data_IF_587575554679
#
_entry.id   IF_587575554679
#
_cell.length_a   1.000
_cell.length_b   1.000
_cell.length_c   1.000
_cell.angle_alpha   90.00
_cell.angle_beta   90.00
_cell.angle_gamma   90.00
#
_symmetry.space_group_name_H-M   'P 1'
#
loop_
_entity.id
_entity.type
_entity.pdbx_description
1 polymer ?
#
# COMPACT_ATOMS: atom_id res chain seq x y z
N UNK A 1 22.56 -45.81 7.14
CA UNK A 1 20.99 -45.27 7.46
C UNK A 1 21.10 -44.38 6.77
N UNK A 2 19.75 -43.77 5.97
CA UNK A 2 19.89 -42.70 5.35
C UNK A 2 20.77 -41.65 5.25
N UNK A 3 21.29 -41.17 4.63
CA UNK A 3 21.77 -39.99 4.18
C UNK A 3 20.81 -38.89 5.01
N UNK A 4 21.40 -37.68 5.26
CA UNK A 4 20.50 -36.84 5.98
C UNK A 4 21.20 -35.19 5.54
N UNK A 5 20.09 -34.60 5.41
CA UNK A 5 19.99 -33.20 4.63
C UNK A 5 19.62 -32.44 6.23
N UNK A 6 20.67 -31.74 6.96
CA UNK A 6 20.39 -30.40 8.23
C UNK A 6 20.16 -29.08 7.23
N UNK A 7 19.08 -28.36 6.89
CA UNK A 7 18.92 -27.51 6.59
C UNK A 7 19.16 -26.14 8.06
N UNK A 8 19.67 -25.33 7.41
CA UNK A 8 20.08 -23.98 7.73
C UNK A 8 18.89 -22.60 7.94
N UNK A 9 17.44 -23.37 7.51
CA UNK A 9 16.88 -22.50 7.24
C UNK A 9 16.73 -21.28 8.33
N UNK A 10 16.70 -19.50 7.95
CA UNK A 10 16.14 -18.69 8.73
C UNK A 10 14.70 -18.95 9.59
N UNK A 11 15.05 -19.00 10.67
CA UNK A 11 13.84 -19.49 11.74
C UNK A 11 12.95 -18.58 11.73
N UNK A 12 12.43 -17.84 10.80
CA UNK A 12 11.87 -16.48 10.74
C UNK A 12 10.55 -16.11 9.55
N UNK A 13 11.03 -17.09 8.68
CA UNK A 13 10.31 -16.64 6.86
C UNK A 13 9.34 -18.12 6.88
N UNK A 14 9.25 -19.50 7.25
CA UNK A 14 8.60 -20.48 7.19
C UNK A 14 8.27 -21.17 8.40
N UNK A 15 7.10 -22.11 8.43
CA UNK A 15 6.55 -22.81 9.30
C UNK A 15 7.56 -24.11 9.29
N UNK A 16 8.81 -24.36 8.80
CA UNK A 16 9.78 -25.51 9.13
C UNK A 16 9.37 -26.17 9.62
N UNK A 17 9.20 -27.57 9.80
CA UNK A 17 8.96 -28.54 10.84
C UNK A 17 9.30 -29.86 10.54
N UNK A 18 10.08 -30.59 11.64
CA UNK A 18 10.35 -31.91 11.47
C UNK A 18 9.20 -33.12 11.35
N UNK A 19 8.17 -32.31 11.34
CA UNK A 19 7.28 -33.38 10.96
C UNK A 19 6.72 -33.62 10.10
N UNK A 20 7.43 -34.82 9.47
CA UNK A 20 6.35 -34.56 7.73
C UNK A 20 7.43 -35.89 7.33
N UNK A 21 7.07 -36.22 6.31
CA UNK A 21 7.90 -37.73 5.65
C UNK A 21 7.86 -36.90 4.50
N UNK A 22 7.36 -36.39 3.49
CA UNK A 22 7.49 -35.53 2.40
C UNK A 22 8.68 -33.92 2.67
N UNK A 23 9.77 -34.04 1.92
CA UNK A 23 10.10 -32.79 1.73
C UNK A 23 9.37 -31.28 1.45
N UNK A 24 8.08 -31.50 1.09
CA UNK A 24 7.42 -30.36 0.94
C UNK A 24 6.28 -30.16 1.88
N UNK A 25 6.34 -31.14 2.83
CA UNK A 25 5.39 -30.96 4.15
C UNK A 25 6.47 -30.38 5.39
N UNK A 26 7.66 -30.91 5.55
CA UNK A 26 8.65 -30.00 6.05
C UNK A 26 8.92 -28.47 5.68
N UNK A 27 9.22 -27.94 4.30
CA UNK A 27 9.20 -27.36 3.90
C UNK A 27 7.81 -26.06 2.98
N UNK A 28 6.78 -26.18 3.58
CA UNK A 28 5.60 -25.73 2.25
C UNK A 28 5.88 -24.64 1.82
N UNK A 29 5.84 -23.75 1.93
CA UNK A 29 6.42 -22.17 1.63
C UNK A 29 7.82 -21.85 1.05
N UNK A 30 7.80 -21.90 -0.38
CA UNK A 30 9.55 -21.61 -0.60
C UNK A 30 10.30 -20.17 0.14
N UNK A 31 11.25 -20.86 0.44
CA UNK A 31 12.24 -19.57 1.04
C UNK A 31 13.40 -18.89 0.42
N UNK A 32 13.79 -17.51 1.06
CA UNK A 32 14.14 -16.63 -0.10
C UNK A 32 15.93 -16.81 0.55
N UNK A 33 16.69 -17.26 -0.63
CA UNK A 33 17.77 -17.32 -0.49
C UNK A 33 19.04 -16.36 -1.58
N UNK A 34 20.07 -16.13 -1.09
CA UNK A 34 21.12 -15.19 -2.10
C UNK A 34 22.07 -15.93 -2.48
N UNK A 35 22.66 -15.70 -3.75
CA UNK A 35 23.44 -16.07 -4.37
C UNK A 35 24.97 -16.59 -2.96
N UNK A 36 25.28 -17.64 -2.84
CA UNK A 36 26.08 -17.86 -1.88
C UNK A 36 26.06 -18.73 -0.57
N UNK A 37 24.54 -17.96 -0.51
CA UNK A 37 23.78 -18.68 0.47
C UNK A 37 24.52 -20.03 1.23
N UNK A 38 24.65 -20.54 2.52
CA UNK A 38 24.69 -21.54 2.93
C UNK A 38 23.12 -22.10 3.11
N UNK A 39 22.42 -23.39 2.25
CA UNK A 39 20.96 -23.60 2.86
C UNK A 39 21.11 -24.82 2.96
N UNK A 40 21.99 -26.06 3.38
CA UNK A 40 22.54 -26.71 4.68
C UNK A 40 23.54 -27.72 4.46
N UNK A 41 23.43 -28.34 5.04
CA UNK A 41 24.53 -29.78 5.01
C UNK A 41 23.81 -31.01 4.70
N UNK A 42 24.62 -32.60 3.98
CA UNK A 42 24.05 -33.15 3.76
C UNK A 42 25.46 -34.43 4.20
N UNK A 43 25.00 -35.05 5.25
CA UNK A 43 25.78 -36.09 6.12
C UNK A 43 25.46 -37.48 5.21
N UNK A 44 26.53 -38.21 4.76
CA UNK A 44 26.15 -39.86 4.28
C UNK A 44 25.77 -40.65 5.59
N UNK A 45 25.78 -41.68 5.01
CA UNK A 45 25.45 -42.50 6.05
C UNK A 45 26.09 -43.47 6.96
N UNK A 46 26.47 -42.60 7.97
CA UNK A 46 27.69 -43.22 9.15
C UNK A 46 28.27 -42.05 9.94
N UNK A 47 28.19 -40.85 9.49
CA UNK A 47 28.27 -39.26 10.23
C UNK A 47 27.29 -38.72 11.02
N UNK A 48 27.15 -38.66 12.29
CA UNK A 48 26.21 -38.42 13.44
C UNK A 48 26.17 -37.09 13.18
N UNK A 49 24.68 -36.20 12.88
CA UNK A 49 24.87 -34.54 12.67
C UNK A 49 24.90 -33.63 13.88
N UNK A 50 26.04 -32.68 13.68
CA UNK A 50 26.27 -32.69 14.70
C UNK A 50 25.64 -31.43 15.50
N UNK A 51 25.94 -31.11 16.57
CA UNK A 51 24.91 -30.31 17.29
C UNK A 51 24.73 -29.23 16.55
N UNK A 52 25.37 -27.91 16.01
CA UNK A 52 25.91 -26.84 15.47
C UNK A 52 25.13 -26.34 13.98
N UNK A 53 24.68 -27.79 13.74
CA UNK A 53 24.02 -28.24 12.28
C UNK A 53 22.88 -28.58 12.62
N UNK A 54 22.19 -28.71 13.67
CA UNK A 54 20.94 -29.17 14.31
C UNK A 54 19.41 -28.47 14.05
N UNK A 55 19.48 -28.25 12.50
CA UNK A 55 18.63 -27.12 11.88
C UNK A 55 17.14 -27.53 12.54
N UNK A 56 16.10 -26.75 12.06
CA UNK A 56 14.90 -26.71 12.11
C UNK A 56 13.98 -27.76 11.42
N UNK A 57 14.68 -27.92 10.17
CA UNK A 57 14.56 -29.17 9.05
C UNK A 57 15.36 -30.41 9.37
N UNK A 58 15.57 -31.76 9.55
CA UNK A 58 16.22 -32.88 9.08
C UNK A 58 15.60 -33.71 8.21
N UNK A 59 16.22 -33.70 7.28
CA UNK A 59 15.53 -34.86 5.92
C UNK A 59 16.21 -35.59 5.79
N UNK A 60 15.74 -36.72 5.83
CA UNK A 60 16.07 -38.38 4.94
C UNK A 60 15.91 -38.22 3.84
N UNK A 61 17.38 -38.43 3.07
CA UNK A 61 17.48 -38.63 1.48
C UNK A 61 16.54 -40.11 1.24
N UNK A 62 15.12 -40.38 0.23
CA UNK A 62 15.49 -41.43 0.08
C UNK A 62 16.26 -42.44 -0.61
N UNK A 63 16.40 -44.26 -0.26
CA UNK A 63 16.84 -45.06 -0.67
C UNK A 63 16.99 -44.76 -2.08
N UNK A 64 16.33 -44.48 -2.73
CA UNK A 64 16.38 -44.61 -4.63
C UNK A 64 16.80 -43.53 -4.50
N UNK A 65 17.19 -42.69 -4.28
CA UNK A 65 17.85 -41.22 -4.83
C UNK A 65 19.14 -41.11 -4.37
N UNK A 66 19.96 -40.57 -5.30
CA UNK A 66 20.89 -39.70 -4.95
C UNK A 66 21.12 -38.17 -4.12
N UNK A 67 22.09 -37.78 -3.60
CA UNK A 67 22.14 -35.98 -3.09
C UNK A 67 22.05 -35.56 -4.67
N UNK A 68 22.66 -35.40 -5.74
CA UNK A 68 22.60 -34.73 -6.70
C UNK A 68 21.59 -35.02 -7.54
N UNK A 69 20.36 -35.83 -7.59
CA UNK A 69 19.25 -36.31 -7.81
C UNK A 69 18.14 -35.46 -7.47
N UNK A 70 18.38 -35.05 -5.92
CA UNK A 70 17.43 -34.46 -5.26
C UNK A 70 17.65 -32.98 -5.47
N UNK A 71 19.24 -32.20 -5.02
CA UNK A 71 19.33 -30.81 -5.36
C UNK A 71 19.43 -31.00 -6.84
N UNK A 72 18.31 -30.30 -7.62
CA UNK A 72 18.62 -29.44 -8.77
C UNK A 72 18.52 -28.12 -9.55
N UNK A 73 18.53 -27.87 -10.21
CA UNK A 73 19.24 -26.35 -10.78
C UNK A 73 19.17 -25.43 -9.69
N UNK A 74 20.13 -24.53 -10.24
CA UNK A 74 20.79 -23.31 -8.87
C UNK A 74 21.30 -23.87 -6.97
N UNK A 75 21.15 -25.61 -7.06
CA UNK A 75 22.08 -25.86 -6.19
C UNK A 75 23.44 -26.02 -6.50
N UNK A 76 24.41 -25.74 -5.49
CA UNK A 76 25.51 -25.98 -5.66
C UNK A 76 25.87 -26.84 -4.61
N UNK A 77 26.95 -28.07 -4.50
CA UNK A 77 27.08 -29.09 -4.19
C UNK A 77 28.59 -29.00 -3.68
N UNK A 78 28.98 -28.83 -2.81
CA UNK A 78 30.43 -28.59 -2.69
C UNK A 78 30.94 -29.30 -1.07
N UNK A 79 32.50 -29.93 -1.21
CA UNK A 79 33.36 -30.67 -0.31
C UNK A 79 32.93 -29.75 1.27
N UNK A 80 32.70 -29.95 2.83
CA UNK A 80 32.71 -29.18 3.30
C UNK A 80 33.52 -30.15 4.55
N UNK A 81 34.10 -29.50 5.85
CA UNK A 81 34.80 -30.40 6.84
C UNK A 81 34.24 -31.26 7.05
N UNK A 82 32.36 -31.93 7.63
CA UNK A 82 31.85 -32.81 7.61
C UNK A 82 30.80 -32.79 6.54
N UNK A 83 30.77 -33.62 5.92
CA UNK A 83 29.35 -34.31 5.44
C UNK A 83 29.82 -33.21 3.61
N UNK A 84 29.12 -32.55 3.13
CA UNK A 84 28.64 -31.97 1.40
C UNK A 84 27.42 -30.84 1.60
N UNK A 85 28.39 -29.02 1.80
CA UNK A 85 27.76 -28.35 1.94
C UNK A 85 26.43 -28.09 0.52
N UNK A 86 25.69 -27.89 0.85
CA UNK A 86 24.20 -27.08 -0.54
C UNK A 86 24.59 -25.76 0.21
N UNK A 87 24.80 -24.91 -1.05
CA UNK A 87 24.43 -23.21 -1.38
C UNK A 87 23.64 -23.23 -2.60
N UNK A 88 23.02 -21.47 -2.60
CA UNK A 88 22.48 -21.22 -3.92
C UNK A 88 23.62 -20.57 -4.35
N UNK A 89 23.06 -21.24 -6.24
CA UNK A 89 24.21 -20.67 -6.70
C UNK A 89 23.68 -19.29 -7.23
N UNK A 90 22.98 -18.74 -7.03
CA UNK A 90 22.14 -17.51 -7.17
C UNK A 90 20.90 -16.94 -6.41
N UNK A 91 20.49 -15.31 -6.69
CA UNK A 91 19.46 -15.00 -5.52
C UNK A 91 17.91 -15.87 -6.33
N UNK A 92 16.96 -16.50 -5.02
CA UNK A 92 16.08 -16.82 -5.83
C UNK A 92 15.59 -17.69 -4.68
N UNK A 93 14.08 -18.33 -4.58
CA UNK A 93 13.63 -18.70 -3.53
C UNK A 93 14.12 -20.22 -3.79
N UNK A 94 14.31 -21.16 -2.38
CA UNK A 94 14.82 -22.26 -2.08
C UNK A 94 12.94 -23.34 -2.45
N UNK A 95 12.67 -24.02 -3.14
CA UNK A 95 11.37 -24.54 -3.28
C UNK A 95 11.66 -26.07 -2.87
N UNK A 96 11.27 -26.87 -1.83
CA UNK A 96 10.77 -28.84 -1.82
C UNK A 96 9.34 -28.77 -2.68
N UNK A 97 10.03 -30.01 -3.17
CA UNK A 97 9.49 -30.79 -4.07
C UNK A 97 9.07 -32.70 -4.11
N UNK A 98 8.39 -32.83 -4.01
CA UNK A 98 8.56 -34.77 -3.55
C UNK A 98 9.98 -35.31 -5.10
N UNK A 99 9.59 -34.32 -5.96
CA UNK A 99 11.35 -34.47 -6.30
C UNK A 99 12.81 -34.32 -5.95
N UNK A 100 12.62 -33.31 -4.65
CA UNK A 100 13.86 -32.55 -4.47
C UNK A 100 13.94 -31.26 -4.17
N UNK A 101 14.62 -30.31 -3.82
CA UNK A 101 15.13 -29.28 -4.05
C UNK A 101 15.35 -28.45 -4.93
N UNK A 102 15.14 -27.21 -5.54
CA UNK A 102 15.59 -26.53 -6.35
C UNK A 102 15.36 -24.85 -5.82
N UNK A 103 16.79 -24.02 -6.69
CA UNK A 103 15.95 -22.79 -6.59
C UNK A 103 15.30 -22.40 -7.96
N UNK A 104 13.96 -21.34 -7.59
CA UNK A 104 13.31 -20.67 -8.22
C UNK A 104 13.46 -19.35 -8.33
N UNK A 105 13.14 -18.48 -8.96
CA UNK A 105 13.66 -17.19 -9.74
C UNK A 105 12.46 -16.47 -9.34
N UNK A 106 11.14 -17.35 -8.63
CA UNK A 106 9.92 -16.98 -8.69
C UNK A 106 9.50 -17.74 -7.18
N UNK A 107 8.71 -17.06 -6.09
CA UNK A 107 7.99 -17.23 -4.82
C UNK A 107 6.87 -18.28 -5.45
N UNK A 108 6.49 -19.72 -5.59
CA UNK A 108 5.49 -19.96 -5.56
C UNK A 108 4.31 -21.06 -4.31
N UNK A 109 2.98 -20.45 -4.21
CA UNK A 109 2.57 -20.83 -3.26
C UNK A 109 1.88 -21.56 -4.00
N UNK A 110 1.53 -22.97 -3.16
CA UNK A 110 0.53 -24.19 -4.13
C UNK A 110 -0.53 -24.23 -2.65
N UNK A 111 -1.33 -23.74 -3.31
CA UNK A 111 -2.83 -23.18 -1.97
C UNK A 111 -3.26 -21.79 -1.63
N UNK A 112 -4.14 -21.70 -1.02
CA UNK A 112 -4.45 -20.11 -0.37
C UNK A 112 -3.35 -19.90 0.65
N UNK A 113 -3.28 -18.75 0.60
CA UNK A 113 -2.81 -17.75 2.30
C UNK A 113 -3.72 -17.08 2.72
N UNK A 114 -3.54 -17.49 3.95
CA UNK A 114 -4.42 -17.89 5.64
C UNK A 114 -3.73 -17.84 6.98
N UNK A 115 -4.57 -17.30 7.68
CA UNK A 115 -3.98 -17.44 8.79
C UNK A 115 -3.00 -18.25 9.49
N UNK A 116 -2.92 -19.77 9.16
CA UNK A 116 -2.20 -20.88 8.86
C UNK A 116 -1.04 -20.84 8.31
N UNK A 117 -0.85 -20.88 6.78
CA UNK A 117 -0.19 -20.11 6.07
C UNK A 117 1.21 -18.75 6.30
N UNK A 118 0.31 -17.60 6.92
CA UNK A 118 1.18 -16.26 7.32
C UNK A 118 1.24 -15.85 5.96
N UNK A 119 1.29 -14.60 5.83
CA UNK A 119 1.74 -13.63 5.25
C UNK A 119 2.97 -13.95 4.69
N UNK A 120 3.70 -13.16 3.21
CA UNK A 120 4.49 -13.45 2.38
C UNK A 120 4.91 -11.73 2.48
N UNK A 121 6.69 -11.90 2.33
CA UNK A 121 7.51 -10.65 1.99
C UNK A 121 8.66 -11.41 1.11
N UNK A 122 8.77 -10.82 -0.02
CA UNK A 122 9.94 -11.32 -0.66
C UNK A 122 10.19 -10.13 -1.76
N UNK A 123 11.25 -10.19 -1.86
CA UNK A 123 11.98 -9.34 -3.25
C UNK A 123 11.61 -10.36 -4.56
N UNK A 124 11.34 -11.00 -4.65
CA UNK A 124 11.41 -12.02 -5.73
C UNK A 124 9.36 -11.80 -6.31
N UNK A 125 9.47 -12.17 -7.62
CA UNK A 125 7.78 -12.15 -7.86
C UNK A 125 7.15 -13.43 -7.23
N UNK A 126 5.93 -13.17 -6.86
CA UNK A 126 4.89 -13.91 -6.28
C UNK A 126 3.82 -14.71 -7.45
N UNK A 127 3.83 -16.16 -6.93
CA UNK A 127 2.45 -16.77 -7.23
C UNK A 127 1.73 -17.46 -6.45
N UNK A 128 0.52 -17.12 -6.35
CA UNK A 128 -0.27 -17.89 -5.33
C UNK A 128 -1.43 -18.53 -6.21
N UNK A 129 -1.30 -19.97 -6.40
CA UNK A 129 -2.05 -20.79 -7.11
C UNK A 129 -3.73 -20.78 -6.28
N UNK A 130 -4.02 -20.58 -5.24
CA UNK A 130 -5.19 -20.52 -4.38
C UNK A 130 -5.22 -19.39 -4.11
N UNK A 131 -6.52 -18.66 -3.13
CA UNK A 131 -7.01 -17.37 -3.02
C UNK A 131 -5.80 -16.68 -1.74
N UNK A 132 -6.46 -15.64 -1.04
CA UNK A 132 -5.67 -15.16 -0.33
C UNK A 132 -6.96 -14.85 0.81
N UNK A 133 -6.88 -15.56 2.03
CA UNK A 133 -7.98 -15.37 2.96
C UNK A 133 -7.85 -13.58 3.86
N UNK A 134 -8.66 -13.40 4.46
CA UNK A 134 -8.79 -12.48 5.33
C UNK A 134 -7.36 -12.18 6.43
N UNK A 135 -7.17 -11.07 6.32
CA UNK A 135 -6.09 -10.24 7.05
C UNK A 135 -4.93 -10.76 6.47
N UNK A 136 -4.77 -11.19 5.30
CA UNK A 136 -3.48 -11.85 4.76
C UNK A 136 -2.69 -10.76 3.99
N UNK A 137 -1.53 -10.56 4.16
CA UNK A 137 -0.45 -9.48 3.43
C UNK A 137 0.33 -10.41 2.60
N UNK A 138 0.43 -9.87 1.48
CA UNK A 138 1.31 -10.20 0.31
C UNK A 138 2.18 -9.09 0.09
N UNK A 139 3.48 -9.31 -0.35
CA UNK A 139 4.32 -7.59 -0.45
C UNK A 139 5.60 -8.28 -1.54
N UNK A 140 5.81 -8.00 -2.33
CA UNK A 140 6.51 -8.54 -3.76
C UNK A 140 7.31 -7.25 -4.07
N UNK A 141 8.53 -7.44 -4.17
CA UNK A 141 9.59 -6.66 -5.37
C UNK A 141 9.42 -7.12 -6.67
N UNK A 142 8.41 -7.67 -7.07
CA UNK A 142 8.38 -7.80 -8.24
C UNK A 142 6.66 -7.79 -8.72
N UNK A 143 5.92 -8.85 -9.35
CA UNK A 143 4.59 -9.13 -10.36
C UNK A 143 4.28 -10.16 -8.96
N UNK A 144 2.79 -9.73 -8.99
CA UNK A 144 2.54 -10.75 -8.33
C UNK A 144 1.10 -11.19 -8.85
N UNK A 145 0.93 -13.21 -9.04
CA UNK A 145 -0.45 -13.13 -9.66
C UNK A 145 -0.72 -13.82 -8.76
N UNK A 146 -2.25 -14.03 -8.98
CA UNK A 146 -2.80 -14.75 -7.97
C UNK A 146 -4.29 -15.57 -8.38
N UNK A 147 -4.47 -16.60 -8.52
CA UNK A 147 -5.01 -17.25 -9.16
C UNK A 147 -6.91 -17.89 -8.21
N UNK A 148 -6.49 -17.48 -7.13
CA UNK A 148 -8.00 -17.92 -6.63
C UNK A 148 -8.30 -16.14 -5.99
N UNK A 149 -9.48 -16.28 -5.31
CA UNK A 149 -10.02 -15.22 -5.02
C UNK A 149 -9.40 -14.22 -3.66
N UNK A 150 -9.22 -12.88 -4.13
CA UNK A 150 -8.72 -11.83 -2.57
C UNK A 150 -9.97 -11.54 -1.89
N UNK A 151 -9.51 -12.39 -0.66
CA UNK A 151 -11.00 -11.55 0.05
C UNK A 151 -10.13 -10.68 1.30
N UNK A 152 -10.94 -9.94 2.17
CA UNK A 152 -10.08 -8.96 2.83
C UNK A 152 -8.68 -9.10 3.18
N UNK A 153 -7.91 -8.85 1.72
CA UNK A 153 -6.63 -9.03 2.13
C UNK A 153 -5.77 -7.69 1.48
N UNK A 154 -4.36 -7.81 1.29
CA UNK A 154 -3.79 -6.32 1.14
C UNK A 154 -2.31 -7.16 0.33
N UNK A 155 -2.37 -6.64 -0.98
CA UNK A 155 -1.34 -7.24 -1.65
C UNK A 155 -0.66 -6.09 -2.09
N UNK A 156 0.89 -5.51 -2.23
CA UNK A 156 1.61 -4.74 -2.80
C UNK A 156 2.61 -5.10 -3.44
N UNK A 157 2.73 -4.87 -4.95
CA UNK A 157 3.61 -5.02 -5.69
C UNK A 157 4.68 -3.91 -6.30
N UNK A 158 5.77 -4.21 -6.31
CA UNK A 158 7.01 -3.51 -7.10
C UNK A 158 6.90 -2.93 -8.25
N UNK A 159 5.78 -4.78 -8.83
CA UNK A 159 5.78 -4.64 -10.42
C UNK A 159 3.84 -4.86 -10.72
N UNK A 160 3.64 -5.67 -11.71
CA UNK A 160 2.11 -5.84 -11.63
C UNK A 160 1.18 -6.46 -10.97
N UNK A 161 0.23 -6.47 -10.74
CA UNK A 161 -0.76 -7.66 -10.49
C UNK A 161 -1.76 -8.01 -11.05
N UNK A 162 -1.94 -9.19 -11.12
CA UNK A 162 -2.99 -10.09 -11.55
C UNK A 162 -3.89 -11.21 -10.65
N UNK A 163 -4.70 -10.71 -10.50
CA UNK A 163 -6.03 -11.48 -9.68
C UNK A 163 -7.06 -11.98 -10.54
N UNK A 164 -6.83 -13.34 -11.01
CA UNK A 164 -7.82 -14.15 -11.86
C UNK A 164 -8.83 -14.49 -11.32
N UNK A 165 -9.16 -14.96 -10.03
CA UNK A 165 -10.37 -14.69 -9.20
C UNK A 165 -10.82 -13.99 -8.72
N UNK A 166 -10.64 -12.94 -9.25
CA UNK A 166 -11.50 -11.18 -8.63
C UNK A 166 -11.24 -10.80 -7.37
N UNK A 167 -11.30 -9.54 -7.27
CA UNK A 167 -11.25 -8.72 -5.35
C UNK A 167 -12.61 -8.55 -4.75
N UNK A 168 -12.69 -8.82 -3.44
CA UNK A 168 -13.67 -8.67 -2.74
C UNK A 168 -13.36 -8.35 -1.43
N UNK A 169 -14.27 -7.86 -0.61
CA UNK A 169 -14.12 -7.84 1.07
C UNK A 169 -14.64 -6.35 1.49
N UNK A 170 -15.32 -6.46 2.73
CA UNK A 170 -15.78 -5.39 3.43
C UNK A 170 -14.63 -4.05 3.44
N UNK A 171 -14.11 -3.59 2.66
CA UNK A 171 -14.04 -1.81 2.97
C UNK A 171 -12.06 -2.07 3.22
N UNK A 172 -11.96 -3.39 3.76
CA UNK A 172 -10.09 -3.23 4.05
C UNK A 172 -9.69 -3.90 3.22
N UNK A 173 -10.32 -4.60 1.67
CA UNK A 173 -8.81 -5.09 0.87
C UNK A 173 -8.43 -4.13 0.23
N UNK A 174 -7.04 -4.15 -0.03
CA UNK A 174 -6.44 -3.13 -0.76
C UNK A 174 -5.26 -4.00 -2.12
N UNK A 175 -5.29 -3.62 -3.07
CA UNK A 175 -4.06 -3.82 -4.24
C UNK A 175 -3.56 -2.76 -4.38
N UNK A 176 -2.19 -2.50 -4.37
CA UNK A 176 -1.57 -1.51 -4.91
C UNK A 176 -0.23 -2.82 -6.01
N UNK A 177 0.22 -1.88 -7.05
CA UNK A 177 0.71 -1.96 -8.02
C UNK A 177 2.17 -0.59 -8.72
N UNK A 178 3.04 -0.78 -8.82
CA UNK A 178 3.66 0.28 -9.12
C UNK A 178 3.35 0.36 -10.59
N UNK A 179 3.27 -0.95 -11.43
CA UNK A 179 2.49 -0.93 -12.81
C UNK A 179 1.39 -1.08 -12.80
N UNK A 180 1.11 -2.37 -13.38
CA UNK A 180 -0.82 -2.77 -13.86
C UNK A 180 -1.32 -3.51 -13.01
N UNK A 181 -2.63 -3.17 -12.79
CA UNK A 181 -3.43 -4.32 -12.22
C UNK A 181 -4.20 -4.68 -13.45
N UNK A 182 -4.46 -6.06 -13.21
CA UNK A 182 -5.50 -6.78 -14.06
C UNK A 182 -6.40 -7.81 -13.27
N UNK A 183 -7.72 -7.84 -13.16
CA UNK A 183 -8.19 -8.48 -12.30
C UNK A 183 -9.23 -8.75 -12.67
N UNK A 184 -9.90 -10.11 -12.65
CA UNK A 184 -11.39 -10.30 -12.79
C UNK A 184 -12.64 -9.66 -12.96
N UNK A 185 -13.02 -9.04 -11.34
CA UNK A 185 -13.68 -8.31 -10.62
C UNK A 185 -13.54 -7.82 -9.32
N UNK A 186 -13.91 -6.38 -9.20
CA UNK A 186 -13.52 -5.31 -7.89
C UNK A 186 -14.83 -5.24 -7.60
N UNK A 187 -15.03 -5.61 -6.15
CA UNK A 187 -16.18 -5.28 -5.36
C UNK A 187 -15.49 -4.99 -3.53
N UNK A 188 -16.19 -3.92 -3.65
CA UNK A 188 -15.82 -3.28 -1.98
C UNK A 188 -14.46 -3.06 -1.76
N UNK A 189 -13.76 -2.98 -2.61
CA UNK A 189 -12.18 -2.91 -2.58
C UNK A 189 -11.32 -1.32 -2.61
N UNK A 190 -10.00 -1.06 -3.02
CA UNK A 190 -9.48 -0.11 -3.21
C UNK A 190 -8.34 -0.55 -4.28
N UNK A 191 -8.21 -0.23 -4.99
CA UNK A 191 -7.08 -0.60 -6.30
C UNK A 191 -6.20 0.96 -6.52
N UNK A 192 -5.22 0.44 -6.79
CA UNK A 192 -4.10 1.97 -7.11
C UNK A 192 -2.70 0.90 -7.61
N UNK A 193 -2.76 1.49 -8.62
CA UNK A 193 -2.14 1.11 -10.09
C UNK A 193 -0.91 2.73 -10.60
N UNK A 194 -0.17 2.41 -10.38
CA UNK A 194 0.70 3.40 -10.97
C UNK A 194 0.57 3.30 -13.09
N UNK A 195 0.39 2.13 -13.64
CA UNK A 195 -0.09 2.25 -14.76
C UNK A 195 -1.51 1.84 -14.63
N UNK A 196 -2.04 0.89 -15.87
CA UNK A 196 -3.54 0.55 -16.13
C UNK A 196 -4.03 0.07 -15.23
N UNK A 197 -5.31 0.16 -15.20
CA UNK A 197 -5.91 -0.81 -14.67
C UNK A 197 -7.33 -1.75 -15.48
N UNK A 198 -7.18 -2.91 -15.87
CA UNK A 198 -8.38 -3.76 -16.58
C UNK A 198 -8.84 -4.86 -15.25
N UNK A 199 -10.69 -4.43 -15.75
CA UNK A 199 -11.15 -5.37 -14.73
C UNK A 199 -12.16 -5.35 -15.72
N UNK A 200 -12.09 -7.17 -15.90
CA UNK A 200 -12.63 -8.02 -16.72
C UNK A 200 -14.18 -8.18 -17.11
N UNK A 201 -15.11 -8.13 -15.87
CA UNK A 201 -16.32 -8.55 -15.58
C UNK A 201 -16.99 -7.25 -14.57
N UNK A 202 -17.00 -6.21 -13.38
CA UNK A 202 -17.54 -5.68 -13.13
C UNK A 202 -16.58 -5.21 -11.97
N UNK A 203 -16.60 -3.62 -12.06
CA UNK A 203 -16.46 -2.87 -10.96
C UNK A 203 -17.61 -2.54 -10.12
N UNK A 204 -17.37 -3.09 -8.49
CA UNK A 204 -18.24 -2.62 -7.88
C UNK A 204 -18.58 -1.68 -6.36
N UNK A 205 -18.93 -0.58 -6.15
CA UNK A 205 -18.53 0.12 -4.35
C UNK A 205 -16.98 0.05 -4.66
N UNK A 206 -16.18 0.21 -5.39
CA UNK A 206 -14.90 0.36 -5.40
C UNK A 206 -14.07 1.95 -5.22
N UNK A 207 -12.62 1.40 -4.56
CA UNK A 207 -12.16 3.33 -5.25
C UNK A 207 -10.91 2.68 -6.03
N UNK A 208 -10.33 3.33 -6.99
CA UNK A 208 -9.58 2.87 -7.93
C UNK A 208 -8.89 4.48 -8.41
N UNK A 209 -7.29 4.25 -8.19
CA UNK A 209 -6.42 5.25 -8.56
C UNK A 209 -5.68 4.40 -9.54
N UNK A 210 -5.68 5.26 -11.08
CA UNK A 210 -4.74 4.75 -11.56
C UNK A 210 -4.06 5.95 -12.36
N UNK A 211 -2.81 5.27 -12.56
CA UNK A 211 -1.60 6.51 -13.34
C UNK A 211 -2.06 6.76 -14.76
N UNK A 212 -2.82 5.64 -15.31
CA UNK A 212 -3.07 5.41 -16.93
C UNK A 212 -4.26 5.58 -17.25
N UNK A 213 -5.05 4.42 -17.76
CA UNK A 213 -6.27 3.91 -18.15
C UNK A 213 -6.80 3.00 -17.51
N UNK A 214 -8.55 3.31 -17.18
CA UNK A 214 -9.06 1.61 -16.76
C UNK A 214 -9.80 1.64 -17.99
N UNK A 215 -9.60 0.82 -17.78
CA UNK A 215 -10.54 -0.32 -18.77
C UNK A 215 -11.30 -1.68 -18.31
N UNK A 216 -12.35 -1.36 -18.85
CA UNK A 216 -13.90 -2.35 -18.84
C UNK A 216 -14.08 -2.97 -19.45
N UNK A 217 -13.46 -4.39 -20.69
CA UNK A 217 -14.14 -4.60 -21.58
C UNK A 217 -15.39 -5.11 -21.80
N UNK A 218 -15.91 -5.27 -23.47
CA UNK A 218 -17.26 -5.99 -23.86
C UNK A 218 -18.32 -4.87 -22.91
N UNK A 219 -19.33 -5.66 -22.15
CA UNK A 219 -20.61 -5.59 -21.50
C UNK A 219 -20.02 -5.02 -19.84
N UNK A 220 -18.79 -4.97 -19.66
CA UNK A 220 -18.44 -5.45 -18.09
C UNK A 220 -18.49 -3.45 -17.77
N UNK A 221 -18.83 -3.23 -16.35
CA UNK A 221 -19.77 -2.51 -15.89
C UNK A 221 -19.14 -2.06 -14.88
N UNK A 222 -19.21 -0.24 -14.43
CA UNK A 222 -18.71 0.44 -13.20
C UNK A 222 -20.56 0.81 -12.56
N UNK A 223 -20.01 0.49 -11.04
CA UNK A 223 -21.12 0.61 -10.26
C UNK A 223 -21.12 1.06 -9.03
N UNK A 224 -21.29 2.39 -8.22
CA UNK A 224 -20.45 2.83 -7.40
C UNK A 224 -19.38 2.89 -6.72
N UNK A 225 -19.10 4.39 -5.76
CA UNK A 225 -17.50 4.46 -5.66
C UNK A 225 -16.69 5.04 -6.39
N UNK A 226 -15.31 5.12 -6.71
CA UNK A 226 -15.10 6.41 -6.77
C UNK A 226 -13.61 6.36 -8.11
N UNK A 227 -13.83 6.31 -9.37
CA UNK A 227 -12.87 5.57 -10.46
C UNK A 227 -11.58 7.06 -10.54
N UNK A 228 -10.66 7.19 -10.78
CA UNK A 228 -9.95 8.28 -10.78
C UNK A 228 -8.69 7.40 -12.00
N UNK A 229 -8.58 8.25 -13.34
CA UNK A 229 -7.62 7.99 -14.20
C UNK A 229 -7.14 9.11 -14.71
N UNK A 230 -5.34 8.77 -15.05
CA UNK A 230 -4.60 10.09 -15.66
C UNK A 230 -5.15 10.21 -16.82
N UNK A 231 -5.03 9.57 -17.75
CA UNK A 231 -5.06 9.27 -19.53
C UNK A 231 -6.19 9.12 -19.37
N UNK A 232 -7.62 7.57 -19.09
CA UNK A 232 -8.95 7.70 -19.57
C UNK A 232 -9.23 6.61 -18.78
N UNK A 233 -10.64 6.89 -19.20
CA UNK A 233 -11.30 6.09 -18.54
C UNK A 233 -12.56 5.34 -19.91
N UNK A 234 -12.39 3.88 -19.83
CA UNK A 234 -13.42 3.45 -21.05
C UNK A 234 -14.23 1.69 -20.00
N UNK A 235 -15.22 1.90 -20.47
CA UNK A 235 -16.09 0.99 -20.03
C UNK A 235 -17.39 0.65 -20.74
N UNK A 236 -18.57 -0.79 -20.75
CA UNK A 236 -19.03 -1.01 -21.17
C UNK A 236 -20.33 -0.64 -21.17
N UNK A 237 -20.33 -0.33 -19.16
CA UNK A 237 -21.80 0.60 -18.74
C UNK A 237 -21.35 1.38 -17.80
N UNK A 238 -21.80 2.47 -17.45
CA UNK A 238 -21.53 3.03 -16.64
C UNK A 238 -23.08 3.54 -15.61
N UNK A 239 -22.29 3.04 -13.92
CA UNK A 239 -24.11 3.38 -12.91
C UNK A 239 -24.75 2.75 -13.27
N UNK A 240 -25.87 2.56 -12.45
CA UNK A 240 -27.18 1.71 -12.76
C UNK A 240 -28.53 2.55 -12.19
N UNK A 241 -29.78 1.91 -12.94
CA UNK A 241 -30.82 2.73 -12.84
C UNK A 241 -31.06 3.10 -11.21
N UNK A 242 -30.88 2.42 -10.34
CA UNK A 242 -31.12 2.53 -8.57
C UNK A 242 -30.02 3.96 -8.55
N UNK A 243 -29.26 4.45 -9.49
CA UNK A 243 -28.81 5.81 -9.26
C UNK A 243 -27.97 5.89 -8.51
N UNK A 244 -27.27 4.66 -7.90
CA UNK A 244 -26.10 4.23 -7.08
C UNK A 244 -24.83 5.57 -7.24
N UNK A 245 -24.26 6.39 -6.48
CA UNK A 245 -23.41 7.04 -5.74
C UNK A 245 -21.80 7.02 -6.99
N UNK A 246 -21.60 6.93 -8.34
CA UNK A 246 -20.71 6.41 -8.70
C UNK A 246 -20.07 7.85 -9.31
N UNK A 247 -18.56 7.99 -9.13
CA UNK A 247 -18.32 9.10 -9.37
C UNK A 247 -16.16 8.70 -10.15
N UNK A 248 -16.83 9.80 -11.62
CA UNK A 248 -15.47 9.26 -12.49
C UNK A 248 -15.23 10.60 -12.50
N UNK A 249 -13.38 10.19 -12.35
CA UNK A 249 -12.48 11.48 -12.80
C UNK A 249 -11.12 11.39 -13.62
N UNK A 250 -11.28 11.98 -14.61
CA UNK A 250 -10.50 11.69 -15.59
C UNK A 250 -9.44 12.93 -16.05
N UNK A 251 -8.19 12.58 -16.54
CA UNK A 251 -7.14 13.53 -16.90
C UNK A 251 -6.11 14.78 -15.48
N UNK A 252 -6.40 13.99 -14.39
CA UNK A 252 -5.45 14.19 -13.57
C UNK A 252 -4.63 13.22 -12.86
N UNK A 253 -3.71 13.11 -12.58
CA UNK A 253 -3.12 11.99 -11.79
C UNK A 253 -3.49 11.95 -10.45
N UNK A 254 -4.27 10.28 -9.89
CA UNK A 254 -4.95 10.45 -9.11
C UNK A 254 -3.67 10.56 -7.86
N UNK A 255 -2.86 10.09 -7.33
CA UNK A 255 -1.74 10.11 -6.51
C UNK A 255 -0.75 11.72 -6.19
N UNK A 256 -1.00 12.76 -7.29
CA UNK A 256 -0.56 13.86 -6.95
C UNK A 256 -1.89 14.46 -6.26
N UNK A 257 -3.07 14.01 -6.71
CA UNK A 257 -4.40 14.90 -6.06
C UNK A 257 -5.18 14.34 -4.73
N UNK A 258 -4.29 12.73 -4.51
CA UNK A 258 -4.43 12.33 -3.12
C UNK A 258 -3.51 12.72 -1.90
N UNK A 259 -2.29 12.89 -2.20
CA UNK A 259 -0.77 13.56 -1.75
C UNK A 259 -1.62 15.08 -1.66
N UNK A 260 -1.71 15.69 -2.61
CA UNK A 260 -2.54 16.81 -2.64
C UNK A 260 -3.51 17.36 -1.26
N UNK A 261 -4.85 16.41 -1.26
CA UNK A 261 -5.46 16.37 -0.51
C UNK A 261 -5.31 16.03 0.58
N UNK A 262 -4.27 14.98 1.09
CA UNK A 262 -4.21 14.80 2.72
C UNK A 262 -3.17 15.56 3.08
N UNK A 263 -2.54 16.44 2.31
CA UNK A 263 -1.51 17.91 2.91
C UNK A 263 -2.52 19.05 2.80
N UNK A 264 -3.43 19.42 2.34
CA UNK A 264 -4.70 19.88 2.58
C UNK A 264 -5.54 19.74 3.96
N UNK A 265 -5.92 18.66 4.25
CA UNK A 265 -7.02 18.40 5.19
C UNK A 265 -5.67 18.36 6.38
N UNK A 266 -4.72 17.78 6.25
CA UNK A 266 -3.54 18.00 7.35
C UNK A 266 -3.50 19.94 7.45
N UNK A 267 -3.23 20.33 6.97
CA UNK A 267 -3.04 21.73 6.94
C UNK A 267 -4.62 22.35 7.62
N UNK A 268 -5.71 22.10 7.29
CA UNK A 268 -6.92 22.46 7.62
C UNK A 268 -7.25 21.98 9.22
N UNK A 269 -6.64 20.70 9.30
CA UNK A 269 -6.85 20.28 10.84
C UNK A 269 -5.60 21.42 11.53
N UNK A 270 -4.38 21.36 11.08
CA UNK A 270 -3.70 22.47 12.39
C UNK A 270 -3.77 23.59 12.19
N UNK A 271 -4.87 24.34 11.21
CA UNK A 271 -5.63 25.39 11.34
C UNK A 271 -6.63 25.49 12.74
N UNK A 272 -7.30 24.64 12.45
CA UNK A 272 -8.58 24.80 13.41
C UNK A 272 -7.83 24.43 14.86
N UNK A 273 -7.02 23.44 14.68
CA UNK A 273 -6.31 23.30 16.00
C UNK A 273 -5.49 24.66 16.59
N UNK A 274 -5.02 25.40 15.79
CA UNK A 274 -4.44 26.75 16.25
C UNK A 274 -5.30 27.69 16.51
N UNK A 275 -6.50 27.75 15.63
CA UNK A 275 -7.74 28.80 16.28
C UNK A 275 -8.24 28.69 17.68
N UNK A 276 -8.30 27.74 18.00
CA UNK A 276 -8.95 26.73 19.38
C UNK A 276 -8.05 26.96 20.35
N UNK A 277 -6.33 26.99 20.33
CA UNK A 277 -5.68 27.24 20.99
C UNK A 277 -5.08 28.69 21.05
N UNK A 278 -5.19 29.63 19.95
CA UNK A 278 -5.17 30.75 19.81
C UNK A 278 -6.65 31.44 21.01
N UNK A 279 -7.27 31.15 21.12
CA UNK A 279 -8.71 31.76 21.60
C UNK A 279 -8.15 31.10 23.30
N UNK A 280 -7.64 29.84 23.50
CA UNK A 280 -7.63 29.18 24.84
C UNK A 280 -6.37 30.69 25.50
N UNK A 281 -5.42 30.86 24.15
CA UNK A 281 -4.26 31.70 25.46
C UNK A 281 -5.04 33.22 25.42
N UNK A 282 -5.87 34.17 24.23
CA UNK A 282 -6.80 35.40 24.67
C UNK A 282 -7.53 35.14 25.91
N UNK A 283 -7.96 33.83 26.45
CA UNK A 283 -9.06 33.81 27.71
C UNK A 283 -8.03 34.08 28.93
N UNK A 284 -6.71 33.33 28.65
CA UNK A 284 -6.38 33.10 29.98
C UNK A 284 -5.08 34.99 29.63
N UNK A 285 -4.92 35.20 28.83
CA UNK A 285 -4.39 36.35 28.57
C UNK A 285 -5.16 37.69 29.37
N UNK A 286 -6.53 37.02 29.32
CA UNK A 286 -7.76 37.80 29.44
C UNK A 286 -7.81 37.77 31.04
N UNK A 287 -7.69 36.91 31.95
CA UNK A 287 -7.78 36.53 33.28
C UNK A 287 -6.15 36.84 33.65
N UNK A 288 -5.13 37.33 32.85
CA UNK A 288 -3.87 38.09 33.42
C UNK A 288 -4.17 39.79 33.23
N UNK A 289 -4.62 40.19 32.30
CA UNK A 289 -4.64 42.00 32.20
C UNK A 289 -5.86 42.28 33.66
N UNK A 290 -6.43 40.88 33.73
CA UNK A 290 -7.45 41.42 34.86
C UNK A 290 -6.75 41.81 36.07
N UNK A 291 -5.53 41.61 36.45
CA UNK A 291 -4.56 41.70 37.20
C UNK A 291 -3.60 42.66 37.43
N UNK A 292 -3.69 43.94 37.07
CA UNK A 292 -2.79 45.18 37.06
C UNK A 292 -1.62 44.92 35.75
N UNK A 293 -1.42 45.85 34.60
CA UNK A 293 -0.44 46.78 33.83
C UNK A 293 0.29 45.17 33.50
N UNK A 294 -0.11 44.47 32.52
CA UNK A 294 0.03 43.79 31.44
C UNK A 294 0.07 44.44 30.16
N UNK A 295 1.09 44.66 29.03
CA UNK A 295 0.84 45.11 28.04
C UNK A 295 0.97 44.00 26.74
N UNK A 296 0.16 43.68 26.16
CA UNK A 296 0.06 42.33 25.33
C UNK A 296 1.31 41.84 24.52
N UNK A 297 1.63 43.05 23.56
CA UNK A 297 2.36 42.96 22.81
C UNK A 297 4.38 43.01 22.80
N UNK A 298 4.35 43.32 24.19
CA UNK A 298 5.99 42.84 24.71
C UNK A 298 5.98 41.24 25.35
N UNK A 299 4.32 40.62 25.96
CA UNK A 299 4.19 39.32 26.71
C UNK A 299 5.49 38.25 26.15
N UNK A 300 5.30 37.86 24.92
CA UNK A 300 6.28 37.10 24.35
C UNK A 300 7.50 37.15 24.52
N UNK A 301 8.07 38.42 24.05
CA UNK A 301 9.52 38.36 24.28
C UNK A 301 10.14 38.74 25.83
N UNK A 302 8.80 39.47 26.23
CA UNK A 302 9.30 39.52 27.77
C UNK A 302 9.11 38.51 29.07
N UNK A 303 8.07 37.60 28.04
CA UNK A 303 7.93 36.32 28.75
C UNK A 303 9.04 34.98 28.72
N UNK A 304 10.07 35.18 27.30
CA UNK A 304 10.83 34.20 27.46
C UNK A 304 12.50 35.03 28.34
N UNK A 305 12.13 36.70 28.12
CA UNK A 305 12.99 37.12 28.78
C UNK A 305 12.91 36.84 30.79
N UNK A 306 11.34 36.63 31.21
CA UNK A 306 11.16 36.91 32.18
C UNK A 306 11.11 35.41 32.74
N UNK A 307 11.29 34.33 31.53
CA UNK A 307 11.53 32.71 32.40
C UNK A 307 12.90 32.28 32.49
N UNK A 308 13.70 33.15 31.80
CA UNK A 308 15.15 33.11 31.87
C UNK A 308 15.48 34.23 32.70
N UNK A 309 15.06 35.44 33.31
CA UNK A 309 15.72 35.70 34.64
C UNK A 309 14.85 35.71 36.19
N UNK A 310 13.67 35.25 35.97
CA UNK A 310 12.49 34.48 37.21
C UNK A 310 13.00 33.21 37.77
N UNK A 311 14.10 32.55 36.73
CA UNK A 311 14.97 31.06 37.52
C UNK A 311 16.02 31.60 38.11
N UNK A 312 16.06 32.99 38.12
CA UNK A 312 17.40 33.46 38.44
C UNK A 312 17.11 34.51 40.08
N UNK A 313 15.99 35.17 40.03
CA UNK A 313 15.66 35.61 41.68
C UNK A 313 14.05 34.76 41.80
N UNK A 314 14.27 34.43 43.03
CA UNK A 314 13.49 33.80 43.94
C UNK A 314 12.75 34.64 44.88
N UNK A 315 11.66 35.30 43.82
CA UNK A 315 10.59 36.16 44.18
C UNK A 315 8.77 35.13 44.63
N UNK A 316 8.66 35.34 45.98
CA UNK A 316 7.28 34.64 46.47
C UNK A 316 6.53 35.19 45.36
N UNK A 317 5.84 34.66 44.19
CA UNK A 317 4.84 34.46 43.55
C UNK A 317 3.71 33.65 44.14
N UNK A 318 2.85 33.72 44.09
CA UNK A 318 1.09 32.62 44.50
C UNK A 318 0.97 31.58 43.68
N UNK A 319 1.31 30.76 44.55
CA UNK A 319 1.07 29.08 43.53
C UNK A 319 0.45 28.96 42.64
N UNK A 320 -1.05 30.06 42.49
CA UNK A 320 -1.84 30.14 41.16
C UNK A 320 -1.32 30.88 40.37
N UNK A 321 -0.46 31.62 40.60
CA UNK A 321 0.40 32.68 39.13
C UNK A 321 0.95 31.91 38.84
N UNK A 322 1.87 31.17 39.26
CA UNK A 322 2.90 30.37 39.14
C UNK A 322 2.59 29.08 37.94
N UNK A 323 1.79 28.64 38.54
CA UNK A 323 0.70 27.06 38.05
C UNK A 323 0.27 28.45 36.32
N UNK A 324 -0.49 29.19 36.47
CA UNK A 324 -1.23 29.62 35.26
C UNK A 324 0.20 30.22 34.30
N UNK A 325 1.27 30.61 35.08
CA UNK A 325 1.95 31.22 34.05
C UNK A 325 2.61 30.11 33.16
N UNK A 326 3.43 28.69 33.96
CA UNK A 326 3.78 27.68 33.39
C UNK A 326 2.53 26.81 32.12
N UNK A 327 1.23 26.56 32.35
CA UNK A 327 0.32 26.84 31.52
C UNK A 327 0.30 27.46 30.40
N UNK A 328 0.11 28.60 30.90
CA UNK A 328 0.68 29.77 29.73
C UNK A 328 1.55 29.48 28.46
N UNK A 329 2.64 29.75 29.37
CA UNK A 329 4.39 29.04 28.29
C UNK A 329 4.11 27.70 28.06
N UNK A 330 3.67 26.90 28.43
CA UNK A 330 3.14 25.71 27.78
C UNK A 330 2.28 25.69 26.49
N UNK A 331 1.17 26.32 26.60
CA UNK A 331 0.15 26.76 25.56
C UNK A 331 0.86 27.38 24.44
N UNK A 332 1.32 28.50 24.05
CA UNK A 332 2.53 29.52 23.46
C UNK A 332 3.37 27.87 22.80
N UNK A 333 4.34 27.57 23.80
CA UNK A 333 5.53 26.75 23.11
C UNK A 333 4.53 25.34 22.26
N UNK A 334 3.22 24.88 22.64
CA UNK A 334 2.93 24.04 21.93
C UNK A 334 1.99 24.81 20.08
N UNK A 335 1.62 26.25 20.84
CA UNK A 335 1.37 26.81 19.29
C UNK A 335 2.37 27.39 18.69
N UNK A 336 3.02 27.27 19.02
CA UNK A 336 4.07 27.70 18.00
C UNK A 336 5.27 26.36 17.76
N UNK A 337 5.20 25.17 17.85
CA UNK A 337 5.30 24.33 17.57
C UNK A 337 4.16 23.73 16.57
N UNK A 338 3.35 23.73 16.81
CA UNK A 338 2.28 23.24 15.52
C UNK A 338 2.01 24.78 14.10
N UNK A 339 2.49 25.88 14.62
CA UNK A 339 2.50 26.79 13.69
C UNK A 339 3.62 26.79 12.96
N UNK A 340 5.09 26.18 13.18
CA UNK A 340 5.88 25.68 12.49
C UNK A 340 5.78 24.57 11.35
N UNK A 341 5.08 23.38 12.09
CA UNK A 341 4.58 22.29 11.54
C UNK A 341 3.90 22.94 10.43
N UNK A 342 2.77 23.42 10.86
CA UNK A 342 1.38 24.37 9.62
C UNK A 342 2.42 24.62 8.77
N UNK A 343 3.76 25.55 8.92
CA UNK A 343 4.38 26.23 8.13
C UNK A 343 5.09 25.47 6.89
N UNK A 344 5.95 24.53 7.73
CA UNK A 344 6.28 23.52 6.95
C UNK A 344 5.36 22.44 6.20
N UNK A 345 4.32 22.02 6.54
CA UNK A 345 3.20 21.35 5.63
C UNK A 345 2.82 22.59 4.60
N UNK A 346 2.49 23.08 4.96
CA UNK A 346 2.29 24.25 3.64
C UNK A 346 3.40 24.55 2.76
N UNK A 347 4.78 24.29 2.83
CA UNK A 347 5.97 24.63 2.15
C UNK A 347 5.73 23.12 1.04
N UNK A 348 5.48 22.06 1.90
CA UNK A 348 5.00 20.66 1.33
C UNK A 348 3.84 21.46 -0.06
N UNK A 349 3.02 21.72 0.09
CA UNK A 349 2.01 22.15 -0.77
C UNK A 349 2.56 22.83 -1.83
N UNK A 350 3.26 23.41 -1.44
CA UNK A 350 3.77 24.48 -2.66
C UNK A 350 4.42 23.75 -3.82
N UNK A 351 5.69 22.99 -2.91
CA UNK A 351 6.65 21.76 -3.95
C UNK A 351 5.73 20.94 -4.66
N UNK A 352 4.62 20.54 -4.15
CA UNK A 352 3.96 19.27 -4.79
C UNK A 352 2.89 20.04 -5.95
N UNK A 353 2.79 21.55 -5.60
CA UNK A 353 2.31 21.98 -6.54
C UNK A 353 2.73 22.57 -7.58
N UNK A 354 4.32 22.53 -7.55
CA UNK A 354 5.01 23.12 -8.62
C UNK A 354 5.86 21.49 -9.38
N UNK A 355 5.17 20.37 -9.20
CA UNK A 355 5.82 19.15 -9.72
C UNK A 355 5.13 19.19 -11.12
N UNK A 356 6.08 18.82 -12.20
CA UNK A 356 5.81 18.67 -13.39
C UNK A 356 5.04 17.38 -13.58
N UNK A 357 3.70 17.38 -14.00
CA UNK A 357 2.90 16.29 -13.83
C UNK A 357 1.69 16.41 -13.63
N UNK A 358 1.38 17.39 -12.85
CA UNK A 358 0.45 17.57 -11.77
C UNK A 358 -0.90 17.95 -12.64
N UNK A 359 -0.65 18.45 -14.20
CA UNK A 359 -1.25 19.27 -14.68
C UNK A 359 -2.53 18.43 -15.21
N UNK A 360 -3.53 19.24 -15.79
CA UNK A 360 -5.05 18.40 -16.28
C UNK A 360 -4.42 18.08 -17.76
N UNK A 361 -4.91 16.99 -18.42
CA UNK A 361 -4.69 16.51 -19.55
C UNK A 361 -5.90 16.90 -20.00
N UNK A 362 -5.84 17.72 -21.27
CA UNK A 362 -7.05 17.86 -21.97
C UNK A 362 -7.43 16.75 -22.95
N UNK A 363 -6.67 15.98 -23.32
CA UNK A 363 -7.20 14.64 -24.55
C UNK A 363 -7.65 13.58 -23.49
N UNK A 364 -7.73 13.58 -22.34
CA UNK A 364 -8.27 12.37 -21.69
C UNK A 364 -9.66 12.20 -21.81
N UNK A 365 -10.24 10.70 -22.06
CA UNK A 365 -11.64 10.62 -22.43
C UNK A 365 -12.17 9.53 -21.39
N UNK A 366 -13.39 9.83 -21.30
CA UNK A 366 -14.63 8.94 -20.77
C UNK A 366 -15.27 8.30 -21.77
N UNK A 367 -14.98 7.08 -22.25
CA UNK A 367 -15.98 6.25 -23.23
C UNK A 367 -16.70 5.24 -22.02
N UNK A 368 -17.96 5.61 -22.34
CA UNK A 368 -18.91 4.36 -22.31
C UNK A 368 -19.29 3.69 -23.78
N UNK A 369 -19.27 2.42 -23.71
CA UNK A 369 -19.53 1.78 -24.83
C UNK A 369 -21.24 1.41 -25.32
N UNK A 370 -21.52 1.07 -24.41
CA UNK A 370 -23.29 0.61 -23.88
C UNK A 370 -24.13 2.14 -23.33
N UNK A 371 -24.64 1.75 -22.54
CA UNK A 371 -25.34 2.79 -21.35
C UNK A 371 -23.94 3.59 -19.98
N UNK A 372 -24.53 4.94 -20.19
CA UNK A 372 -24.22 5.48 -19.02
C UNK A 372 -25.55 5.82 -17.96
N UNK A 373 -26.12 5.73 -16.99
CA UNK A 373 -26.67 5.70 -16.30
C UNK A 373 -27.30 7.14 -16.05
N UNK A 374 -28.30 8.00 -15.52
CA UNK A 374 -28.15 8.85 -14.47
C UNK A 374 -27.97 8.98 -13.33
N UNK A 375 -27.28 9.72 -12.36
CA UNK A 375 -27.10 10.10 -11.61
C UNK A 375 -25.10 10.05 -11.37
N UNK A 376 -24.79 9.25 -12.40
CA UNK A 376 -23.25 9.24 -12.38
C UNK A 376 -22.50 10.77 -12.37
N UNK A 377 -21.68 10.87 -11.52
CA UNK A 377 -20.81 11.98 -11.46
C UNK A 377 -19.30 12.13 -12.39
N UNK A 378 -19.21 12.91 -13.17
CA UNK A 378 -18.20 12.98 -14.08
C UNK A 378 -16.82 13.66 -14.21
N UNK A 379 -15.53 13.58 -13.16
CA UNK A 379 -14.88 15.35 -12.91
C UNK A 379 -13.86 15.05 -14.50
N UNK A 380 -13.94 16.14 -15.06
CA UNK A 380 -12.94 16.07 -16.38
C UNK A 380 -12.07 17.55 -15.96
N UNK A 381 -11.33 17.44 -15.08
CA UNK A 381 -10.35 18.62 -14.19
C UNK A 381 -11.35 19.94 -13.50
N UNK A 382 -11.45 20.55 -14.02
CA UNK A 382 -12.43 21.63 -13.21
C UNK A 382 -14.00 21.68 -13.52
N UNK A 383 -14.38 21.07 -14.66
CA UNK A 383 -15.64 20.60 -15.36
C UNK A 383 -16.45 19.28 -14.41
N UNK A 384 -17.66 19.90 -13.94
CA UNK A 384 -18.35 18.76 -12.88
C UNK A 384 -19.12 19.02 -13.86
N UNK A 385 -19.21 17.29 -14.24
CA UNK A 385 -20.93 17.23 -14.91
C UNK A 385 -22.11 15.98 -14.23
N UNK A 386 -23.28 16.24 -13.98
CA UNK A 386 -23.69 14.91 -13.39
C UNK A 386 -24.80 14.71 -14.30
N UNK A 387 -25.03 13.25 -14.69
CA UNK A 387 -25.64 12.53 -15.69
C UNK A 387 -26.95 12.94 -14.90
N UNK A 388 -28.42 13.71 -16.19
CA UNK A 388 -29.24 13.65 -15.96
C UNK A 388 -30.08 12.78 -16.15
N UNK A 389 -29.89 11.96 -17.09
CA UNK A 389 -30.62 11.22 -18.31
C UNK A 389 -29.37 10.34 -18.84
N UNK A 390 -30.56 9.07 -19.25
CA UNK A 390 -29.37 8.18 -19.89
C UNK A 390 -28.97 8.59 -21.35
N UNK A 391 -27.76 8.18 -21.43
CA UNK A 391 -26.79 8.35 -22.48
C UNK A 391 -26.48 6.74 -23.38
N UNK A 392 -26.77 6.83 -24.38
CA UNK A 392 -26.42 5.53 -25.34
C UNK A 392 -25.21 5.77 -25.69
N UNK A 393 -23.90 4.91 -25.89
CA UNK A 393 -22.62 5.21 -25.91
C UNK A 393 -21.76 6.40 -26.49
N UNK A 394 -21.94 7.11 -25.01
CA UNK A 394 -21.36 8.48 -24.87
C UNK A 394 -19.63 8.62 -24.74
N UNK A 395 -19.21 9.74 -25.57
CA UNK A 395 -17.62 10.08 -24.76
C UNK A 395 -17.64 11.56 -24.48
N UNK A 396 -17.60 11.47 -23.10
CA UNK A 396 -17.38 12.43 -22.56
C UNK A 396 -15.55 12.85 -22.54
N UNK A 397 -15.47 14.26 -22.91
CA UNK A 397 -14.45 14.81 -22.68
C UNK A 397 -14.47 16.81 -22.33
N UNK A 398 -13.36 17.32 -22.27
CA UNK A 398 -13.06 18.36 -21.82
C UNK A 398 -13.00 19.23 -23.10
N UNK A 399 -13.67 20.31 -22.95
CA UNK A 399 -13.18 21.65 -23.94
C UNK A 399 -13.10 22.91 -23.51
N UNK A 400 -12.30 23.97 -23.45
CA UNK A 400 -12.00 25.10 -23.35
C UNK A 400 -13.23 25.78 -23.97
N UNK A 401 -14.43 26.52 -22.93
CA UNK A 401 -15.82 27.40 -24.02
C UNK A 401 -14.59 28.66 -24.25
N UNK A 402 -15.21 29.29 -25.66
CA UNK A 402 -14.97 30.21 -26.20
C UNK A 402 -14.95 31.95 -25.04
N UNK A 403 -15.40 31.29 -23.88
CA UNK A 403 -16.00 32.58 -23.14
C UNK A 403 -14.57 32.42 -21.91
N UNK A 404 -13.68 31.39 -21.80
CA UNK A 404 -13.01 31.26 -20.49
C UNK A 404 -13.86 30.51 -19.61
N UNK A 405 -14.51 29.87 -19.44
CA UNK A 405 -15.42 28.61 -18.53
C UNK A 405 -14.99 27.65 -19.14
N UNK A 406 -14.06 26.32 -17.87
CA UNK A 406 -14.27 25.05 -18.45
C UNK A 406 -15.56 24.74 -19.19
N UNK A 407 -15.96 23.47 -19.80
CA UNK A 407 -17.46 22.56 -19.85
C UNK A 407 -16.95 21.40 -20.19
N UNK A 408 -17.08 20.31 -19.21
CA UNK A 408 -17.45 19.49 -19.87
C UNK A 408 -18.24 19.12 -21.52
N UNK A 409 -18.03 18.68 -21.76
CA UNK A 409 -19.32 18.15 -22.99
C UNK A 409 -19.45 16.58 -23.27
N UNK A 410 -20.87 16.51 -24.00
CA UNK A 410 -20.95 15.17 -24.47
C UNK A 410 -20.98 14.61 -25.05
N UNK A 411 -20.18 13.99 -26.03
CA UNK A 411 -20.31 13.56 -27.93
C UNK A 411 -20.91 12.44 -27.67
N UNK A 412 -22.59 12.59 -28.38
CA UNK A 412 -23.00 10.96 -28.55
C UNK A 412 -22.74 11.16 -30.02
N UNK A 413 -22.31 9.74 -30.47
CA UNK A 413 -22.24 9.51 -32.41
C UNK A 413 -23.42 9.00 -32.68
#
# INVERSE_FOLDING_TARGET
MPGIIAFLLPSRTVKATQHGNALKEMIPLPVDAKAGQHLGIFFDDGVAIPAQYGGAVKWALPKDKTLQQVCGRGIIISDAEVGKRLSAEGDGALVASDDGLKMSDVFEVFGDLNKRTGNVETPLPVVVHGGLSDGISVKSGGDVEIRGLVEEARVDADGSVLAKGGVTGGGATRLAARKDVKCQFVQNASIEAGGNVVVDAYLMNSAVLCGKKVTLPGEAFMVGGKVMAAEGIEAGRLGSEAAVTTEMEVGRNPFLRVQREAVENNAARLEREIEVFTASIRYSESMLEGMVGFDAADAVTSLFKAAETFKREEKILDDEKRLALEKFGGSIMSLMHKRDELRLERARLDEVGKGEGGGFNPAARLVVRGVAHPGVLIRLGDAVLRLEKEYDGPTFFYKKAEGGRPVGEVGVK
#
